data_IF_563120506793
#
_entry.id   IF_563120506793
#
_cell.length_a   1.000
_cell.length_b   1.000
_cell.length_c   1.000
_cell.angle_alpha   90.00
_cell.angle_beta   90.00
_cell.angle_gamma   90.00
#
_symmetry.space_group_name_H-M   'P 1'
#
loop_
_entity.id
_entity.type
_entity.pdbx_description
1 polymer ?
#
# COMPACT_ATOMS: atom_id res chain seq x y z
N UNK A 1 -18.51 13.57 -4.32
CA UNK A 1 -19.43 12.23 -4.06
C UNK A 1 -18.04 11.16 -3.89
N UNK A 2 -17.84 10.40 -3.35
CA UNK A 2 -16.90 8.76 -3.40
C UNK A 2 -17.45 8.28 -4.35
N UNK A 3 -16.93 7.32 -5.19
CA UNK A 3 -16.98 6.56 -5.87
C UNK A 3 -16.63 5.40 -4.94
N UNK A 4 -18.02 4.83 -5.09
CA UNK A 4 -18.08 3.51 -3.97
C UNK A 4 -17.29 2.00 -5.07
N UNK A 5 -17.64 2.31 -6.10
CA UNK A 5 -17.51 1.19 -7.02
C UNK A 5 -15.64 0.94 -7.47
N UNK A 6 -15.12 2.00 -7.92
CA UNK A 6 -13.73 2.90 -7.76
C UNK A 6 -12.97 2.12 -6.57
N UNK A 7 -13.29 2.37 -5.47
CA UNK A 7 -12.74 2.19 -4.15
C UNK A 7 -12.83 0.96 -3.91
N UNK A 8 -13.88 0.10 -4.10
CA UNK A 8 -14.02 -1.43 -4.02
C UNK A 8 -13.49 -1.93 -4.95
N UNK A 9 -13.12 -1.64 -6.12
CA UNK A 9 -11.96 -2.06 -7.21
C UNK A 9 -10.46 -2.68 -6.70
N UNK A 10 -10.34 -1.01 -6.13
CA UNK A 10 -8.47 -1.34 -5.48
C UNK A 10 -8.61 -1.60 -4.40
N UNK A 11 -9.21 -1.34 -3.14
CA UNK A 11 -9.33 -2.52 -1.84
C UNK A 11 -9.43 -3.87 -2.06
N UNK A 12 -9.92 -4.05 -3.30
CA UNK A 12 -10.60 -6.01 -3.95
C UNK A 12 -8.84 -5.92 -4.39
N UNK A 13 -8.12 -4.96 -5.86
CA UNK A 13 -6.91 -5.15 -5.87
C UNK A 13 -5.75 -5.66 -4.88
N UNK A 14 -6.03 -4.61 -4.01
CA UNK A 14 -4.99 -4.78 -2.69
C UNK A 14 -4.98 -5.90 -2.12
N UNK A 15 -6.46 -6.74 -2.08
CA UNK A 15 -6.26 -8.10 -1.15
C UNK A 15 -5.86 -9.19 -1.94
N UNK A 16 -5.78 -9.19 -3.47
CA UNK A 16 -5.80 -10.35 -4.05
C UNK A 16 -3.80 -10.17 -4.22
N UNK A 17 -3.25 -8.77 -4.37
CA UNK A 17 -1.52 -8.65 -4.21
C UNK A 17 -1.02 -9.18 -3.32
N UNK A 18 -2.10 -8.88 -2.36
CA UNK A 18 -1.06 -9.23 -0.76
C UNK A 18 -1.42 -10.68 -0.36
N UNK A 19 -2.47 -11.74 -1.03
CA UNK A 19 -2.27 -12.69 -0.62
C UNK A 19 -1.27 -13.36 -1.28
N UNK A 20 -1.13 -13.26 -3.13
CA UNK A 20 0.33 -13.40 -3.56
C UNK A 20 1.70 -13.14 -2.45
N UNK A 21 1.89 -11.81 -2.14
CA UNK A 21 3.02 -11.65 -1.22
C UNK A 21 3.11 -12.41 -0.24
N UNK A 22 1.56 -12.73 0.71
CA UNK A 22 1.86 -13.56 1.64
C UNK A 22 2.46 -14.92 1.63
N UNK A 23 1.79 -15.21 0.35
CA UNK A 23 2.48 -16.63 -0.83
C UNK A 23 3.73 -16.46 -0.71
N UNK A 24 4.26 -15.91 -1.60
CA UNK A 24 5.64 -15.52 -1.35
C UNK A 24 6.65 -15.42 -0.27
N UNK A 25 6.11 -14.74 0.78
CA UNK A 25 6.84 -15.09 2.11
C UNK A 25 7.04 -16.07 2.65
N UNK A 26 6.11 -17.23 2.32
CA UNK A 26 6.35 -18.15 2.84
C UNK A 26 7.59 -19.10 2.34
N UNK A 27 8.29 -18.78 1.24
CA UNK A 27 9.67 -19.40 0.80
C UNK A 27 10.85 -18.89 1.17
N UNK A 28 11.96 -19.22 1.49
CA UNK A 28 13.02 -19.15 2.07
C UNK A 28 13.85 -18.07 1.20
N UNK A 29 14.80 -17.05 1.69
CA UNK A 29 15.52 -16.03 1.13
C UNK A 29 16.37 -16.55 0.41
N UNK A 30 16.96 -17.97 0.25
CA UNK A 30 17.62 -18.50 -1.00
C UNK A 30 16.73 -18.55 -2.29
N UNK A 31 16.04 -18.66 -1.95
CA UNK A 31 14.67 -19.44 -3.25
C UNK A 31 14.38 -17.83 -3.37
N UNK A 32 13.92 -16.76 -2.82
CA UNK A 32 13.53 -15.63 -3.52
C UNK A 32 14.43 -14.70 -3.93
N UNK A 33 16.06 -14.60 -3.54
CA UNK A 33 17.18 -14.76 -4.24
C UNK A 33 17.99 -15.33 -5.80
N UNK A 34 17.70 -16.27 -5.66
CA UNK A 34 17.73 -17.17 -6.58
C UNK A 34 16.86 -17.42 -7.62
N UNK A 35 15.88 -17.27 -7.65
CA UNK A 35 14.75 -17.11 -8.84
C UNK A 35 14.40 -16.01 -9.45
N UNK A 36 14.84 -15.61 -11.07
CA UNK A 36 14.87 -14.94 -11.78
C UNK A 36 13.59 -13.94 -11.63
N UNK A 37 12.26 -14.69 -11.52
CA UNK A 37 10.98 -13.93 -11.50
C UNK A 37 10.48 -14.12 -10.07
N UNK A 38 10.80 -14.95 -9.07
CA UNK A 38 10.32 -14.46 -7.92
C UNK A 38 10.14 -13.19 -7.39
N UNK A 39 11.45 -12.43 -7.18
CA UNK A 39 11.60 -11.00 -6.07
C UNK A 39 11.19 -9.97 -7.34
N UNK A 40 11.39 -9.59 -8.21
CA UNK A 40 10.87 -9.04 -8.93
C UNK A 40 9.26 -9.06 -9.19
N UNK A 41 8.94 -10.04 -9.58
CA UNK A 41 7.56 -10.53 -9.00
C UNK A 41 6.85 -9.87 -7.51
N UNK A 42 7.41 -10.11 -6.45
CA UNK A 42 7.10 -9.35 -5.65
C UNK A 42 7.31 -8.29 -5.73
N UNK A 43 8.53 -7.48 -5.56
CA UNK A 43 8.52 -6.29 -6.23
C UNK A 43 7.05 -5.64 -6.25
N UNK A 44 7.06 -6.22 -7.84
CA UNK A 44 5.72 -5.44 -8.86
C UNK A 44 4.73 -5.40 -8.13
N UNK A 45 4.03 -6.37 -7.34
CA UNK A 45 2.63 -7.13 -6.73
C UNK A 45 3.19 -5.98 -5.30
N UNK A 46 4.04 -5.39 -4.79
CA UNK A 46 3.98 -4.13 -3.54
C UNK A 46 3.95 -3.19 -4.14
N UNK A 47 4.33 -2.99 -5.37
CA UNK A 47 4.14 -1.73 -5.69
C UNK A 47 2.53 -1.42 -6.23
N UNK A 48 1.69 -2.44 -6.68
CA UNK A 48 0.60 -2.65 -7.06
C UNK A 48 -0.11 -2.26 -5.91
N UNK A 49 0.33 -2.94 -4.68
CA UNK A 49 -0.62 -2.71 -4.17
C UNK A 49 -0.55 -1.14 -3.28
N UNK A 50 0.56 -0.77 -3.04
CA UNK A 50 0.38 1.16 -2.60
C UNK A 50 -0.28 1.88 -3.64
N UNK A 51 0.43 1.52 -5.06
CA UNK A 51 -0.72 2.41 -6.04
C UNK A 51 -2.34 2.49 -5.82
N UNK A 52 -2.30 1.30 -5.30
CA UNK A 52 -4.14 1.21 -4.98
C UNK A 52 -4.72 1.70 -4.22
N UNK A 53 -3.60 1.71 -2.57
CA UNK A 53 -4.02 2.13 -1.59
C UNK A 53 -4.13 3.40 -1.79
N UNK A 54 -2.92 4.05 -2.47
CA UNK A 54 -2.95 5.77 -2.99
C UNK A 54 -4.09 6.15 -3.45
N UNK A 55 -4.32 5.34 -4.83
CA UNK A 55 -5.46 5.97 -5.64
C UNK A 55 -6.75 5.90 -4.60
N UNK A 56 -6.81 5.07 -3.84
CA UNK A 56 -8.05 4.83 -3.03
C UNK A 56 -8.22 6.40 -1.77
N UNK A 57 -6.67 6.51 -1.48
CA UNK A 57 -6.77 7.64 0.05
C UNK A 57 -7.34 9.09 -1.02
N UNK A 58 -6.28 8.97 -2.37
CA UNK A 58 -6.19 10.59 -3.50
C UNK A 58 -8.37 10.94 -3.94
N UNK A 59 -8.42 9.44 -3.94
CA UNK A 59 -9.99 9.70 -4.38
C UNK A 59 -10.97 9.65 -3.03
N UNK A 60 -10.50 9.64 -2.04
CA UNK A 60 -11.37 9.80 -0.54
C UNK A 60 -10.99 11.72 -0.55
N UNK A 61 -9.73 11.66 -0.90
CA UNK A 61 -9.44 13.25 -0.82
C UNK A 61 -9.75 14.38 -1.37
N UNK A 62 -10.27 13.87 -2.58
CA UNK A 62 -10.65 14.77 -3.52
C UNK A 62 -12.33 14.59 -3.41
N UNK A 63 -12.85 13.64 -2.88
CA UNK A 63 -14.31 13.50 -3.04
C UNK A 63 -14.90 13.86 -1.59
N UNK A 64 -14.09 14.25 -0.41
CA UNK A 64 -14.25 15.04 0.72
C UNK A 64 -14.17 16.17 0.81
N UNK A 65 -13.30 17.12 -0.26
CA UNK A 65 -12.78 18.31 -0.57
C UNK A 65 -11.45 18.80 1.16
N UNK A 66 -10.96 17.49 1.04
CA UNK A 66 -10.19 17.87 1.72
C UNK A 66 -8.67 18.80 0.85
N UNK A 67 -7.71 18.94 1.46
CA UNK A 67 -6.27 19.72 1.00
C UNK A 67 -5.88 18.82 -0.20
N UNK A 68 -5.47 19.15 -0.89
CA UNK A 68 -4.44 18.90 -2.40
C UNK A 68 -3.39 17.85 -1.41
N UNK A 69 -3.59 16.54 -1.92
CA UNK A 69 -2.08 16.02 -1.87
C UNK A 69 -1.11 16.79 -2.26
N UNK A 70 0.28 16.61 -1.59
CA UNK A 70 1.65 17.18 -2.75
C UNK A 70 2.29 15.60 -2.98
N UNK A 71 1.96 14.46 -2.32
CA UNK A 71 2.57 13.77 -2.38
C UNK A 71 1.86 12.18 -2.13
N UNK A 72 2.30 11.08 -2.50
CA UNK A 72 1.95 9.83 -1.76
C UNK A 72 1.93 9.53 -0.08
N UNK A 73 3.17 10.40 0.50
CA UNK A 73 2.77 10.15 1.35
C UNK A 73 2.16 11.54 2.12
N UNK A 74 1.65 12.47 1.39
CA UNK A 74 0.60 13.28 1.89
C UNK A 74 -0.40 12.64 1.78
N UNK A 75 -0.92 12.21 1.28
CA UNK A 75 -2.32 11.26 0.88
C UNK A 75 -2.51 10.56 2.67
N UNK A 76 -1.89 9.88 2.51
CA UNK A 76 -2.17 9.25 4.06
C UNK A 76 -1.73 9.82 5.22
N UNK A 77 -1.35 11.15 5.21
CA UNK A 77 -1.26 12.41 5.90
C UNK A 77 -2.33 12.88 6.62
N UNK A 78 -2.91 13.50 5.21
CA UNK A 78 -4.12 13.70 4.83
C UNK A 78 -5.52 13.70 5.40
N UNK A 79 -5.44 12.24 5.30
CA UNK A 79 -6.74 10.87 5.64
C UNK A 79 -6.01 10.72 7.23
N UNK A 80 -5.08 10.83 7.84
CA UNK A 80 -4.68 10.77 9.29
C UNK A 80 -5.50 11.97 9.76
N UNK A 81 -4.77 12.99 9.14
CA UNK A 81 -5.12 14.59 9.70
C UNK A 81 -7.31 14.27 9.73
N UNK A 82 -7.48 14.02 8.84
CA UNK A 82 -9.03 13.60 8.63
C UNK A 82 -9.92 12.56 9.15
N UNK A 83 -9.02 12.03 10.17
CA UNK A 83 -9.65 10.70 11.12
C UNK A 83 -10.07 9.83 10.21
N UNK A 84 -9.89 9.61 8.50
CA UNK A 84 -10.70 8.63 8.06
C UNK A 84 -8.98 7.17 8.10
N UNK A 85 -7.72 7.46 9.14
CA UNK A 85 -7.21 5.99 9.27
C UNK A 85 -6.84 6.88 10.56
N UNK A 86 -6.15 5.89 11.56
CA UNK A 86 -5.21 6.27 13.19
C UNK A 86 -4.20 6.80 12.27
N UNK A 87 -3.66 8.26 13.44
CA UNK A 87 -2.16 8.70 13.19
C UNK A 87 -1.17 7.69 13.08
N UNK A 88 -1.05 6.25 13.83
CA UNK A 88 -0.46 5.37 13.95
C UNK A 88 -0.56 4.89 12.65
N UNK A 89 -1.29 4.68 11.74
CA UNK A 89 -1.26 3.38 10.59
C UNK A 89 -0.91 4.70 9.29
N UNK A 90 -1.43 6.01 9.47
CA UNK A 90 -1.09 6.99 8.57
C UNK A 90 0.46 7.32 8.60
N UNK A 91 1.27 7.11 10.09
CA UNK A 91 2.70 7.11 9.77
C UNK A 91 3.15 5.54 9.09
N UNK A 92 2.50 4.73 9.35
CA UNK A 92 3.26 3.37 9.14
C UNK A 92 3.24 3.56 7.12
N UNK A 93 1.68 3.86 6.76
CA UNK A 93 1.85 4.26 5.18
C UNK A 93 2.41 5.20 4.25
N UNK A 94 2.51 5.87 5.37
CA UNK A 94 3.39 6.98 4.99
C UNK A 94 4.57 6.41 4.34
N UNK A 95 5.92 5.82 5.56
CA UNK A 95 6.97 5.27 5.18
C UNK A 95 6.52 3.97 4.14
N UNK A 96 5.52 3.21 4.15
CA UNK A 96 5.23 2.32 2.75
C UNK A 96 5.11 2.88 1.45
N UNK A 97 4.67 4.33 1.53
CA UNK A 97 4.88 5.21 0.47
C UNK A 97 6.32 5.95 -0.47
N UNK A 98 6.83 5.66 0.49
CA UNK A 98 8.49 6.53 0.48
C UNK A 98 9.26 5.11 0.40
N UNK A 99 8.90 3.68 0.83
CA UNK A 99 9.57 2.83 -0.26
C UNK A 99 9.18 2.27 -1.51
N UNK A 100 7.71 2.50 -1.44
CA UNK A 100 7.00 2.55 -2.84
C UNK A 100 8.38 3.50 -3.97
N UNK A 101 8.57 4.95 -3.60
CA UNK A 101 9.56 5.74 -4.44
C UNK A 101 10.78 4.57 -4.26
N UNK A 102 11.03 3.78 -3.65
CA UNK A 102 12.47 3.42 -4.13
C UNK A 102 12.12 2.43 -5.13
N UNK A 103 11.57 1.34 -4.53
CA UNK A 103 10.99 0.48 -5.47
C UNK A 103 10.56 1.09 -7.61
N UNK A 104 10.22 1.89 -6.96
CA UNK A 104 9.94 2.53 -8.94
C UNK A 104 10.97 2.96 -9.31
N UNK A 105 11.31 4.10 -8.67
CA UNK A 105 12.31 5.33 -9.65
C UNK A 105 14.02 5.00 -9.48
N UNK A 106 13.85 3.67 -8.94
CA UNK A 106 15.48 2.78 -8.58
C UNK A 106 16.23 4.16 -7.94
N UNK A 107 16.07 5.04 -7.48
CA UNK A 107 17.58 6.24 -7.30
C UNK A 107 18.31 5.29 -6.16
N UNK A 108 18.14 4.65 -5.89
CA UNK A 108 19.38 3.34 -5.74
C UNK A 108 19.70 2.00 -5.67
N UNK A 109 20.37 1.70 -5.63
CA UNK A 109 19.84 -0.19 -5.59
C UNK A 109 19.29 -1.13 -4.57
N UNK A 110 17.78 -0.86 -4.65
CA UNK A 110 17.38 -1.61 -3.51
C UNK A 110 17.80 -2.75 -2.81
N UNK A 111 17.66 -2.58 -1.78
CA UNK A 111 18.09 -3.57 -1.02
C UNK A 111 17.24 -5.15 -1.07
N UNK A 112 17.57 -6.21 -1.38
CA UNK A 112 16.49 -7.63 -1.79
C UNK A 112 16.07 -7.74 -0.14
N UNK A 113 17.55 -7.87 0.71
CA UNK A 113 16.50 -8.69 1.69
C UNK A 113 15.62 -7.93 2.63
N UNK A 114 15.69 -6.22 2.60
CA UNK A 114 14.42 -5.20 2.73
C UNK A 114 13.29 -5.25 2.22
N UNK A 115 13.39 -5.72 1.11
CA UNK A 115 11.94 -5.88 0.24
C UNK A 115 11.60 -7.66 0.66
N UNK A 116 12.24 -8.60 1.11
CA UNK A 116 11.91 -10.07 1.55
C UNK A 116 11.68 -9.36 3.22
N UNK A 117 12.25 -8.60 3.78
CA UNK A 117 11.72 -8.82 5.25
C UNK A 117 9.91 -7.87 4.77
N UNK A 118 9.65 -6.77 3.99
CA UNK A 118 8.76 -6.30 3.73
C UNK A 118 7.16 -7.25 3.65
N UNK A 119 8.21 -8.33 2.41
CA UNK A 119 7.04 -9.55 2.05
C UNK A 119 6.97 -10.19 3.15
N UNK A 120 7.31 -10.51 4.33
CA UNK A 120 7.63 -11.38 4.94
C UNK A 120 6.43 -10.78 6.09
N UNK A 121 6.37 -9.42 6.74
CA UNK A 121 5.13 -8.53 7.00
C UNK A 121 3.88 -9.18 5.96
N UNK A 122 4.19 -9.46 4.68
CA UNK A 122 2.49 -9.69 4.67
C UNK A 122 1.67 -8.12 3.94
N UNK A 123 2.99 -6.93 4.46
CA UNK A 123 1.76 -5.75 4.12
C UNK A 123 0.77 -5.32 5.45
N UNK A 124 0.71 -5.97 6.33
CA UNK A 124 -0.65 -5.63 7.27
C UNK A 124 -0.58 -4.75 7.45
N UNK A 125 0.20 -3.34 7.25
CA UNK A 125 -0.64 -1.90 7.62
C UNK A 125 -1.82 -1.82 6.28
N UNK A 126 -1.81 -2.17 5.45
CA UNK A 126 -2.28 -2.42 4.18
C UNK A 126 -3.87 -3.35 4.34
N UNK A 127 -3.88 -4.05 5.63
CA UNK A 127 -5.10 -4.92 5.85
C UNK A 127 -5.92 -3.89 6.56
N UNK A 128 -5.17 -2.93 7.24
CA UNK A 128 -5.49 -2.11 8.66
C UNK A 128 -6.09 -0.85 8.04
N UNK A 129 -5.27 -0.33 6.23
CA UNK A 129 -5.95 0.22 6.10
C UNK A 129 -7.12 0.08 5.22
N UNK A 130 -7.28 -0.81 4.95
CA UNK A 130 -8.66 -1.94 4.02
C UNK A 130 -9.94 -1.58 4.96
N UNK A 131 -9.81 -2.21 6.34
CA UNK A 131 -10.46 -2.20 7.11
C UNK A 131 -11.04 -0.58 7.78
N UNK A 132 -10.22 0.14 8.10
CA UNK A 132 -10.21 1.49 8.00
C UNK A 132 -11.39 2.21 7.02
N UNK A 133 -10.68 2.63 6.02
CA UNK A 133 -10.98 2.80 5.10
C UNK A 133 -13.07 1.88 4.45
N UNK A 134 -13.27 1.05 4.43
CA UNK A 134 -14.18 0.44 4.46
C UNK A 134 -15.12 0.73 5.54
N UNK A 135 -15.10 0.50 6.15
CA UNK A 135 -15.63 1.54 8.07
C UNK A 135 -15.83 2.45 7.67
N UNK A 136 -14.95 3.78 7.29
CA UNK A 136 -14.94 5.21 7.01
C UNK A 136 -16.26 4.99 6.05
N UNK A 137 -16.16 4.49 4.61
CA UNK A 137 -17.56 4.55 4.02
C UNK A 137 -18.72 4.15 4.45
N UNK A 138 -18.83 3.20 5.54
CA UNK A 138 -19.83 2.74 5.61
C UNK A 138 -20.91 3.15 7.24
N UNK A 139 -20.38 4.24 7.47
CA UNK A 139 -20.26 5.35 8.30
C UNK A 139 -21.61 6.41 8.02
N UNK A 140 -21.46 6.41 6.64
CA UNK A 140 -22.00 7.98 6.21
C UNK A 140 -23.08 7.10 5.30
#
# INVERSE_FOLDING_TARGET
>A
MVDLARIATLLQRIRIEREHLVRAGKRSDEELLTDPDALPAAKYRMIVCFESAIGAADHVIASEGLRTATSFVDSFRILGEAGVISLELSTTLQDAARFRNLLVHQFGDVDDHRVIEMVRTGLTSLDSFVQSLASYLSAR
#
